data_IF_694353206300
#
_entry.id   IF_694353206300
#
_cell.length_a   1.000
_cell.length_b   1.000
_cell.length_c   1.000
_cell.angle_alpha   90.00
_cell.angle_beta   90.00
_cell.angle_gamma   90.00
#
_symmetry.space_group_name_H-M   'P 1'
#
loop_
_entity.id
_entity.type
_entity.pdbx_description
1 polymer ?
#
# COMPACT_ATOMS: atom_id res chain seq x y z
N UNK A 1 -0.13 -7.16 -8.82
CA UNK A 1 -0.18 -6.11 -7.93
C UNK A 1 -0.99 -4.80 -8.45
N UNK A 2 -2.31 -4.35 -7.75
CA UNK A 2 -2.42 -2.77 -8.24
C UNK A 2 -2.76 -2.31 -7.12
N UNK A 3 -1.90 -0.56 -6.98
CA UNK A 3 -1.83 -0.13 -5.73
C UNK A 3 -1.63 1.69 -6.58
N UNK A 4 -2.21 2.17 -5.20
CA UNK A 4 -2.14 3.65 -5.57
C UNK A 4 -1.30 4.73 -4.97
N UNK A 5 -0.40 5.38 -5.22
CA UNK A 5 -0.10 6.56 -4.46
C UNK A 5 -0.96 7.76 -4.39
N UNK A 6 -0.75 7.91 -2.74
CA UNK A 6 -1.16 9.13 -2.02
C UNK A 6 -0.77 10.41 -1.47
N UNK A 7 -1.00 11.35 -1.75
CA UNK A 7 -0.92 13.10 -1.21
C UNK A 7 -0.17 12.82 0.21
N UNK A 8 0.61 11.65 0.92
CA UNK A 8 1.07 11.71 1.99
C UNK A 8 2.72 10.88 1.80
N UNK A 9 3.64 12.15 2.31
CA UNK A 9 4.80 12.19 1.56
C UNK A 9 5.97 11.63 2.85
N UNK A 10 7.01 10.82 2.08
CA UNK A 10 7.95 10.85 2.62
C UNK A 10 9.63 11.84 1.82
N UNK A 11 10.30 12.58 2.99
CA UNK A 11 10.98 13.42 2.59
C UNK A 11 12.15 13.10 2.80
N UNK A 12 13.02 13.27 2.35
CA UNK A 12 14.64 13.18 2.88
C UNK A 12 15.38 14.25 2.04
N UNK A 13 15.95 15.03 3.12
CA UNK A 13 17.03 16.42 2.67
C UNK A 13 18.38 15.54 3.34
N UNK A 14 19.18 16.46 2.12
CA UNK A 14 20.75 15.91 1.93
C UNK A 14 21.41 17.44 2.02
N UNK A 15 22.25 17.30 3.34
CA UNK A 15 22.95 18.55 3.27
C UNK A 15 24.52 18.54 3.73
N UNK A 16 25.35 19.14 2.91
CA UNK A 16 26.58 18.75 2.94
C UNK A 16 26.83 20.48 3.85
N UNK A 17 27.97 19.89 4.58
CA UNK A 17 28.56 21.18 5.38
C UNK A 17 29.86 21.61 5.10
N UNK A 18 30.20 23.12 4.90
CA UNK A 18 31.41 23.55 5.11
C UNK A 18 33.01 22.44 5.21
N UNK A 19 32.78 21.47 6.45
CA UNK A 19 33.51 20.18 6.70
C UNK A 19 33.79 19.04 5.86
N UNK A 20 32.92 19.33 4.61
CA UNK A 20 32.10 17.87 4.08
C UNK A 20 31.42 16.92 4.87
N UNK A 21 30.73 17.16 5.64
CA UNK A 21 29.83 16.03 6.46
C UNK A 21 28.56 16.07 5.72
N UNK A 22 28.11 14.90 5.73
CA UNK A 22 27.03 14.95 4.95
C UNK A 22 26.27 14.52 5.98
N UNK A 23 24.62 15.09 6.26
CA UNK A 23 23.80 14.89 6.96
C UNK A 23 22.34 14.30 6.28
N UNK A 24 21.74 13.69 6.72
CA UNK A 24 20.23 13.46 5.94
C UNK A 24 19.35 13.37 7.64
N UNK A 25 18.14 14.42 6.88
CA UNK A 25 17.03 14.39 7.98
C UNK A 25 16.40 14.02 6.70
N UNK A 26 15.25 12.96 7.54
CA UNK A 26 14.21 12.37 7.18
C UNK A 26 12.39 12.70 8.12
N UNK A 27 11.77 12.89 7.38
CA UNK A 27 10.14 13.67 7.35
C UNK A 27 9.11 12.72 6.86
N UNK A 28 7.99 12.62 7.88
CA UNK A 28 7.18 12.06 6.86
C UNK A 28 6.02 12.43 7.54
N UNK A 29 4.96 12.62 6.37
CA UNK A 29 3.45 13.21 7.19
C UNK A 29 2.54 11.98 7.76
N UNK A 30 3.08 10.67 7.58
CA UNK A 30 2.56 9.32 8.61
C UNK A 30 3.53 8.47 9.34
N UNK A 31 2.66 8.42 10.35
CA UNK A 31 3.63 7.40 11.14
C UNK A 31 4.34 6.00 10.65
N UNK A 32 5.91 6.18 10.56
CA UNK A 32 6.56 4.73 9.38
C UNK A 32 5.82 3.81 10.85
N UNK A 33 5.69 2.52 10.13
CA UNK A 33 5.12 1.70 10.68
C UNK A 33 3.45 1.58 10.14
N UNK A 34 2.81 2.42 9.36
CA UNK A 34 1.63 2.66 9.39
C UNK A 34 0.59 1.70 8.65
N UNK A 35 1.52 1.07 7.47
CA UNK A 35 1.17 0.05 6.53
C UNK A 35 1.11 0.83 5.31
N UNK A 36 2.15 2.30 5.23
CA UNK A 36 1.21 2.90 4.04
C UNK A 36 2.85 3.35 2.72
N UNK A 37 3.63 1.88 3.16
CA UNK A 37 4.56 2.08 2.41
C UNK A 37 5.39 2.95 2.62
N UNK A 38 5.80 3.80 3.69
CA UNK A 38 6.58 4.84 4.40
C UNK A 38 7.95 4.24 4.06
N UNK A 39 8.40 3.21 4.69
CA UNK A 39 10.14 3.16 5.21
C UNK A 39 10.13 3.08 3.00
N UNK A 40 9.44 2.73 2.53
CA UNK A 40 9.88 2.30 0.49
C UNK A 40 9.96 3.76 0.57
N UNK A 41 8.60 4.61 0.77
CA UNK A 41 8.92 6.00 0.45
C UNK A 41 10.05 6.63 0.59
N UNK A 42 10.62 6.35 1.90
CA UNK A 42 11.70 7.03 2.69
C UNK A 42 13.03 6.66 1.62
N UNK A 43 13.10 5.64 1.29
CA UNK A 43 14.45 4.96 0.62
C UNK A 43 14.57 5.39 -0.15
N UNK A 44 13.14 5.46 -1.43
CA UNK A 44 13.00 6.19 -2.39
C UNK A 44 13.48 7.71 -2.80
N UNK A 45 13.01 8.12 -1.82
CA UNK A 45 13.45 9.69 -1.59
C UNK A 45 15.02 10.46 -1.22
N UNK A 46 15.53 9.00 -0.84
CA UNK A 46 16.90 8.99 -0.46
C UNK A 46 17.73 8.94 -1.47
N UNK A 47 17.65 8.00 -2.13
CA UNK A 47 18.55 7.56 -3.29
C UNK A 47 18.17 8.53 -4.29
N UNK A 48 17.16 8.79 -5.07
CA UNK A 48 16.89 9.92 -5.87
C UNK A 48 17.49 11.33 -5.48
N UNK A 49 17.76 11.68 -4.35
CA UNK A 49 18.44 12.81 -3.95
C UNK A 49 19.89 12.41 -3.75
N UNK A 50 20.47 11.68 -3.31
CA UNK A 50 21.84 11.19 -3.39
C UNK A 50 21.70 10.94 -5.33
N UNK A 51 21.32 10.46 -6.09
CA UNK A 51 21.76 10.51 -7.62
C UNK A 51 21.76 12.04 -8.13
N UNK A 52 21.16 13.26 -7.31
CA UNK A 52 20.91 14.37 -8.06
C UNK A 52 19.82 14.73 -9.26
N UNK A 53 18.92 13.39 -9.38
CA UNK A 53 18.05 13.17 -10.47
C UNK A 53 17.23 14.54 -10.82
N UNK A 54 17.53 15.82 -11.32
CA UNK A 54 16.96 16.80 -11.42
C UNK A 54 15.34 16.14 -12.73
N UNK A 55 15.98 15.09 -13.24
CA UNK A 55 14.59 15.25 -14.30
C UNK A 55 14.30 13.35 -14.54
N UNK A 56 13.35 13.18 -13.65
CA UNK A 56 12.77 11.79 -13.82
C UNK A 56 11.68 11.24 -14.54
N UNK A 57 11.98 10.38 -15.19
CA UNK A 57 11.42 9.82 -16.54
C UNK A 57 11.21 8.27 -16.12
N UNK A 58 10.84 7.75 -16.68
CA UNK A 58 9.89 6.66 -16.31
C UNK A 58 11.11 5.05 -15.85
N UNK A 59 12.13 5.33 -17.01
CA UNK A 59 13.23 4.44 -16.33
C UNK A 59 13.87 4.78 -15.10
N UNK A 60 14.16 5.88 -15.31
CA UNK A 60 14.89 6.15 -13.55
C UNK A 60 14.02 6.27 -12.50
N UNK A 61 12.46 6.83 -12.28
CA UNK A 61 12.04 6.15 -11.75
C UNK A 61 11.95 4.44 -11.62
N UNK A 62 11.77 3.70 -12.46
CA UNK A 62 12.21 2.65 -12.16
C UNK A 62 13.47 1.46 -11.79
N UNK A 63 14.44 2.16 -11.94
CA UNK A 63 15.65 2.19 -11.63
C UNK A 63 15.93 2.84 -9.90
N UNK A 64 15.69 3.70 -9.74
CA UNK A 64 15.28 4.20 -7.89
C UNK A 64 14.53 3.55 -7.12
N UNK A 65 13.21 2.84 -7.92
CA UNK A 65 12.82 1.94 -6.69
C UNK A 65 12.54 0.45 -6.69
N UNK A 66 14.11 -0.09 -7.79
CA UNK A 66 14.43 -1.11 -7.69
C UNK A 66 15.41 -1.24 -6.41
N UNK A 67 16.65 -0.03 -6.64
CA UNK A 67 17.67 0.51 -5.60
C UNK A 67 17.01 0.52 -4.38
N UNK A 68 15.85 1.18 -4.35
CA UNK A 68 15.15 1.05 -2.82
C UNK A 68 14.73 -0.08 -2.38
N UNK A 69 14.61 -1.31 -2.95
CA UNK A 69 13.84 -2.47 -2.83
C UNK A 69 15.48 -3.38 -2.52
N UNK A 70 16.48 -3.16 -3.49
CA UNK A 70 17.80 -3.59 -3.20
C UNK A 70 18.49 -3.23 -1.50
N UNK A 71 18.05 -1.62 -1.54
CA UNK A 71 18.65 -1.39 -0.44
C UNK A 71 17.79 -2.00 1.19
N UNK A 72 16.86 -2.22 1.46
CA UNK A 72 15.80 -2.41 1.96
C UNK A 72 16.35 -3.98 2.84
N UNK A 73 16.85 -4.56 1.38
CA UNK A 73 17.28 -5.87 1.07
C UNK A 73 18.14 -6.08 2.15
N UNK A 74 19.26 -5.23 1.54
CA UNK A 74 20.51 -5.28 2.30
C UNK A 74 20.52 -4.69 4.00
N UNK A 75 19.21 -4.31 4.09
CA UNK A 75 19.36 -4.41 5.90
C UNK A 75 18.41 -5.05 6.33
N UNK A 76 18.21 -6.16 5.47
CA UNK A 76 17.50 -7.13 6.38
C UNK A 76 16.04 -7.35 6.37
N UNK A 77 15.17 -5.96 5.43
CA UNK A 77 14.05 -6.41 5.11
C UNK A 77 13.21 -7.08 4.15
N UNK A 78 12.29 -8.19 4.79
CA UNK A 78 12.26 -9.30 3.42
C UNK A 78 11.07 -8.47 2.68
N UNK A 79 10.52 -7.65 2.64
CA UNK A 79 9.78 -7.10 2.09
C UNK A 79 9.29 -7.26 0.62
N UNK A 80 8.38 -6.73 -0.08
CA UNK A 80 7.82 -6.86 -1.17
C UNK A 80 8.60 -5.47 -2.22
N UNK A 81 8.20 -5.49 -3.28
CA UNK A 81 9.13 -4.38 -4.11
C UNK A 81 7.80 -2.88 -4.38
N UNK A 82 6.34 -3.62 -4.01
CA UNK A 82 5.45 -2.53 -4.27
C UNK A 82 5.23 -1.49 -4.07
N UNK A 83 5.56 -1.31 -2.17
CA UNK A 83 6.05 0.27 -1.82
C UNK A 83 7.04 1.17 -2.48
N UNK A 84 8.28 0.51 -3.51
CA UNK A 84 9.10 1.64 -3.73
C UNK A 84 8.50 2.13 -4.92
N UNK A 85 8.45 0.94 -5.61
CA UNK A 85 7.51 1.56 -7.23
C UNK A 85 6.11 2.20 -7.00
N UNK A 86 5.27 2.22 -5.89
CA UNK A 86 4.38 3.37 -5.71
C UNK A 86 5.25 4.49 -5.26
N UNK A 87 5.82 4.49 -4.96
CA UNK A 87 6.64 5.85 -4.48
C UNK A 87 7.33 6.49 -5.51
N UNK A 88 7.91 5.79 -6.61
CA UNK A 88 8.92 6.04 -7.46
C UNK A 88 7.95 6.44 -8.50
N UNK A 89 6.93 6.06 -8.59
CA UNK A 89 6.04 6.41 -10.04
C UNK A 89 4.73 7.36 -9.62
N UNK A 90 4.50 7.30 -8.43
CA UNK A 90 3.01 7.83 -8.53
C UNK A 90 1.76 7.24 -8.98
N UNK A 91 0.63 7.71 -8.70
CA UNK A 91 -0.22 7.62 -9.15
C UNK A 91 -0.97 5.98 -9.39
N UNK A 92 -1.52 5.45 -10.12
CA UNK A 92 -2.80 4.14 -10.38
C UNK A 92 -1.46 3.08 -10.78
N UNK A 93 -1.16 2.44 -10.33
CA UNK A 93 0.38 1.24 -10.70
C UNK A 93 -0.87 -0.61 -10.76
N UNK A 94 -0.46 -0.71 -11.78
CA UNK A 94 -0.53 -2.38 -12.31
C UNK A 94 0.81 -3.11 -12.04
N UNK A 95 1.34 -3.41 -11.39
CA UNK A 95 2.42 -4.68 -11.16
C UNK A 95 2.15 -6.12 -11.15
N UNK A 96 2.92 -6.41 -12.17
CA UNK A 96 3.45 -7.76 -12.19
C UNK A 96 5.04 -8.01 -12.45
N UNK A 97 4.58 -9.18 -11.24
CA UNK A 97 6.01 -9.51 -10.70
C UNK A 97 6.36 -10.99 -11.26
N UNK A 98 7.41 -11.33 -11.95
CA UNK A 98 7.64 -12.55 -12.85
C UNK A 98 9.41 -12.77 -12.04
N UNK A 99 9.33 -13.79 -11.06
CA UNK A 99 10.27 -13.79 -10.85
C UNK A 99 11.33 -12.48 -10.04
N UNK A 100 12.35 -12.38 -10.31
CA UNK A 100 13.10 -11.00 -10.20
C UNK A 100 12.63 -10.06 -10.66
N UNK A 101 12.02 -9.70 -11.57
CA UNK A 101 11.84 -8.68 -12.93
C UNK A 101 10.54 -8.12 -12.37
N UNK A 102 9.98 -6.93 -12.65
CA UNK A 102 9.07 -6.12 -12.41
C UNK A 102 8.26 -5.46 -13.90
N UNK A 103 7.08 -5.76 -14.11
CA UNK A 103 6.85 -5.51 -15.22
C UNK A 103 5.30 -4.21 -14.99
N UNK A 104 5.57 -2.92 -15.06
CA UNK A 104 4.35 -2.23 -15.51
C UNK A 104 3.64 -2.13 -16.36
N UNK A 105 1.99 -2.85 -15.96
CA UNK A 105 1.13 -2.88 -17.08
C UNK A 105 0.50 -1.35 -17.33
N UNK A 106 0.23 -1.27 -18.99
CA UNK A 106 -0.50 -0.13 -18.90
C UNK A 106 -1.89 -0.07 -17.97
N UNK A 107 -2.33 0.85 -17.36
CA UNK A 107 -3.50 0.78 -16.62
C UNK A 107 -3.61 2.22 -16.19
N UNK A 108 -4.93 2.60 -16.85
CA UNK A 108 -5.58 3.59 -15.85
C UNK A 108 -7.23 3.70 -15.72
N UNK A 109 -6.94 3.88 -14.60
CA UNK A 109 -8.64 3.61 -14.45
C UNK A 109 -9.57 5.21 -14.54
N UNK A 110 -10.86 4.52 -15.01
CA UNK A 110 -11.79 5.29 -15.61
C UNK A 110 -12.03 6.54 -14.37
N UNK A 111 -12.40 7.75 -15.07
CA UNK A 111 -12.75 8.95 -14.43
C UNK A 111 -13.85 8.54 -12.98
N UNK A 112 -14.81 7.45 -13.52
CA UNK A 112 -16.00 7.42 -13.21
C UNK A 112 -15.91 6.47 -11.89
N UNK A 113 -15.09 5.30 -12.01
CA UNK A 113 -14.47 4.18 -10.82
C UNK A 113 -13.40 5.01 -10.28
N UNK A 114 -12.73 6.24 -10.57
CA UNK A 114 -11.97 6.63 -9.71
C UNK A 114 -12.78 8.10 -8.44
N UNK A 115 -13.25 8.54 -9.46
CA UNK A 115 -14.42 9.39 -8.03
C UNK A 115 -15.10 8.70 -7.54
N UNK A 116 -15.97 7.19 -7.79
CA UNK A 116 -16.15 6.18 -7.27
C UNK A 116 -15.63 5.74 -5.90
N UNK A 117 -14.26 5.43 -6.14
CA UNK A 117 -13.73 5.03 -4.61
C UNK A 117 -13.26 6.60 -3.59
N UNK A 118 -13.26 7.45 -4.36
CA UNK A 118 -12.84 8.94 -3.87
C UNK A 118 -14.01 9.27 -2.68
N UNK A 119 -14.97 8.58 -3.22
CA UNK A 119 -16.37 9.10 -2.20
C UNK A 119 -16.55 7.76 -1.61
N UNK A 120 -16.05 6.93 -1.61
CA UNK A 120 -16.64 5.48 -0.64
C UNK A 120 -15.75 5.07 0.23
N UNK A 121 -14.30 5.08 -0.48
CA UNK A 121 -13.19 4.79 0.27
C UNK A 121 -12.46 5.74 1.87
N UNK A 122 -12.74 5.04 2.91
CA UNK A 122 -12.48 5.65 3.94
C UNK A 122 -11.01 4.82 4.51
N UNK A 123 -10.16 5.92 4.75
CA UNK A 123 -8.45 5.84 5.40
C UNK A 123 -8.43 5.62 7.15
N UNK A 124 -8.23 4.72 7.19
CA UNK A 124 -8.03 4.37 8.97
C UNK A 124 -7.24 3.48 9.14
N UNK A 125 -6.48 5.22 10.51
CA UNK A 125 -5.35 4.02 10.98
C UNK A 125 -5.80 3.93 12.53
N UNK A 126 -5.30 2.23 12.70
CA UNK A 126 -5.74 1.95 13.82
C UNK A 126 -4.68 2.19 15.21
N UNK A 127 -3.78 2.76 15.13
CA UNK A 127 -2.17 3.04 16.29
C UNK A 127 -2.45 2.08 16.54
N UNK A 128 -2.57 0.89 16.10
CA UNK A 128 -1.96 -0.62 16.73
C UNK A 128 -0.46 -0.61 15.68
N UNK A 129 0.73 -0.33 16.62
CA UNK A 129 1.87 -1.28 15.67
C UNK A 129 1.84 -2.04 14.79
N UNK A 130 2.19 -1.96 13.65
CA UNK A 130 2.41 -2.93 12.70
C UNK A 130 4.26 -3.76 12.85
N UNK A 131 3.68 -4.89 13.25
CA UNK A 131 5.25 -5.79 13.42
C UNK A 131 5.01 -6.72 12.10
N UNK A 132 5.99 -6.54 10.89
CA UNK A 132 6.14 -6.78 9.59
C UNK A 132 7.28 -8.31 9.83
N UNK A 133 7.84 -8.02 10.55
CA UNK A 133 9.00 -9.09 10.10
C UNK A 133 8.69 -10.75 10.51
N UNK A 134 8.86 -10.59 11.50
CA UNK A 134 8.30 -12.52 11.57
C UNK A 134 7.10 -13.10 11.04
N UNK A 135 6.00 -12.55 10.54
CA UNK A 135 4.51 -13.03 9.90
C UNK A 135 5.17 -13.13 8.63
N UNK A 136 6.09 -12.91 7.98
CA UNK A 136 5.99 -13.10 7.01
C UNK A 136 7.04 -13.87 6.82
N UNK A 137 7.95 -14.65 7.48
CA UNK A 137 9.08 -15.84 7.15
C UNK A 137 7.79 -16.94 7.78
N UNK A 138 7.61 -16.80 8.40
CA UNK A 138 6.36 -17.92 8.80
C UNK A 138 5.18 -18.43 8.08
N UNK A 139 4.70 -17.94 6.96
CA UNK A 139 4.21 -17.25 5.88
C UNK A 139 5.24 -18.42 4.20
N UNK A 140 5.81 -17.83 4.58
CA UNK A 140 7.08 -18.29 3.53
C UNK A 140 7.75 -19.92 3.97
N UNK A 141 7.70 -20.30 5.15
CA UNK A 141 8.14 -21.40 5.56
C UNK A 141 7.26 -22.04 5.12
N UNK A 142 5.84 -21.96 5.76
CA UNK A 142 4.40 -23.02 5.15
C UNK A 142 4.50 -22.59 3.88
N UNK A 143 4.64 -21.81 2.81
CA UNK A 143 4.56 -22.55 1.61
C UNK A 143 5.57 -22.98 1.15
N UNK A 144 6.77 -22.78 1.32
CA UNK A 144 8.32 -23.61 0.85
C UNK A 144 7.73 -25.34 1.92
N UNK A 145 6.77 -25.38 2.78
CA UNK A 145 6.82 -26.36 3.22
C UNK A 145 5.50 -27.41 2.38
N UNK A 146 5.11 -26.58 1.31
CA UNK A 146 3.95 -26.80 0.27
C UNK A 146 2.51 -26.49 1.17
N UNK A 147 2.57 -26.02 1.71
CA UNK A 147 1.00 -25.70 2.52
C UNK A 147 -0.11 -24.90 1.28
N UNK A 148 -1.20 -26.04 1.35
CA UNK A 148 -1.81 -25.73 0.08
C UNK A 148 -2.77 -24.24 0.86
N UNK A 149 -3.11 -24.15 2.00
CA UNK A 149 -4.01 -23.28 2.44
C UNK A 149 -3.19 -21.95 1.84
N UNK A 150 -2.03 -22.11 2.29
CA UNK A 150 -1.60 -20.58 1.61
C UNK A 150 -0.85 -20.17 0.49
N UNK A 151 -0.82 -21.52 -0.65
CA UNK A 151 -0.85 -21.52 -1.91
C UNK A 151 -2.42 -21.00 -2.19
N UNK A 152 -3.64 -21.53 -2.01
CA UNK A 152 -4.60 -20.97 -1.99
C UNK A 152 -4.42 -19.49 -1.42
N UNK A 153 -4.72 -19.15 -0.60
CA UNK A 153 -4.99 -17.83 -0.05
C UNK A 153 -3.88 -16.98 -1.36
N UNK A 154 -2.14 -17.01 -1.57
CA UNK A 154 -1.62 -16.71 -2.71
C UNK A 154 -2.44 -16.38 -3.96
N UNK A 155 -2.95 -17.64 -4.28
CA UNK A 155 -3.96 -17.20 -5.69
C UNK A 155 -4.97 -16.49 -5.27
N UNK A 156 -5.71 -16.55 -4.12
CA UNK A 156 -6.77 -15.65 -4.08
C UNK A 156 -6.31 -13.88 -4.01
N UNK A 157 -5.28 -13.58 -3.54
CA UNK A 157 -4.72 -12.10 -3.50
C UNK A 157 -4.34 -12.30 -5.07
N UNK A 158 -3.71 -12.74 -5.74
CA UNK A 158 -3.27 -12.65 -7.43
C UNK A 158 -4.81 -12.47 -7.64
N UNK A 159 -5.41 -13.40 -7.68
CA UNK A 159 -7.07 -13.01 -9.07
C UNK A 159 -7.87 -11.88 -8.51
N UNK A 160 -7.65 -11.49 -6.67
CA UNK A 160 -8.38 -10.12 -6.77
C UNK A 160 -7.65 -9.12 -7.47
N UNK A 161 -6.12 -9.04 -7.16
CA UNK A 161 -5.76 -7.73 -8.12
C UNK A 161 -6.42 -7.79 -9.76
N UNK A 162 -6.19 -8.82 -10.37
CA UNK A 162 -6.58 -8.91 -11.79
C UNK A 162 -8.63 -7.89 -11.41
N UNK A 163 -8.67 -8.78 -10.76
CA UNK A 163 -10.88 -8.31 -10.71
C UNK A 163 -10.12 -6.49 -10.61
N UNK A 164 -9.66 -6.06 -9.43
CA UNK A 164 -9.40 -4.71 -9.31
C UNK A 164 -8.84 -4.11 -10.57
N UNK A 165 -8.05 -4.55 -11.28
CA UNK A 165 -7.14 -3.82 -12.38
C UNK A 165 -8.64 -4.02 -13.23
N UNK A 166 -9.28 -5.13 -13.63
CA UNK A 166 -10.61 -4.69 -14.58
C UNK A 166 -11.66 -4.02 -14.58
N UNK A 167 -11.93 -3.86 -12.89
CA UNK A 167 -13.20 -3.30 -12.61
C UNK A 167 -12.95 -1.76 -12.87
N UNK A 168 -11.94 -1.72 -12.47
CA UNK A 168 -11.21 0.10 -12.51
C UNK A 168 -10.90 0.73 -14.03
N UNK A 169 -10.66 -0.44 -14.82
CA UNK A 169 -10.72 0.26 -16.02
C UNK A 169 -12.06 0.07 -16.91
N UNK A 170 -13.06 -0.47 -16.10
CA UNK A 170 -14.62 -0.77 -17.20
C UNK A 170 -15.52 -0.51 -16.15
N UNK A 171 -15.28 0.17 -14.98
CA UNK A 171 -16.26 0.81 -14.10
C UNK A 171 -17.11 -0.30 -13.50
N UNK A 172 -16.70 -1.37 -13.26
CA UNK A 172 -17.59 -2.91 -13.17
C UNK A 172 -17.00 -2.64 -10.87
N UNK A 173 -17.94 -1.87 -10.57
CA UNK A 173 -18.14 -2.00 -9.06
C UNK A 173 -18.08 -2.98 -8.41
N UNK A 174 -19.11 -3.84 -9.04
CA UNK A 174 -19.16 -5.86 -8.35
C UNK A 174 -17.59 -6.06 -8.10
N UNK A 175 -16.81 -6.00 -9.34
CA UNK A 175 -15.60 -6.73 -9.57
C UNK A 175 -14.61 -6.19 -8.90
N UNK A 176 -14.65 -4.62 -8.20
CA UNK A 176 -13.77 -3.82 -7.20
C UNK A 176 -14.31 -3.97 -6.13
N UNK A 177 -15.94 -4.65 -5.66
CA UNK A 177 -16.24 -5.34 -4.43
C UNK A 177 -16.17 -6.55 -4.02
N UNK A 178 -15.51 -7.34 -5.33
CA UNK A 178 -15.18 -8.49 -4.95
C UNK A 178 -14.01 -8.77 -4.87
N UNK A 179 -13.17 -7.61 -5.43
CA UNK A 179 -11.67 -7.86 -5.21
C UNK A 179 -11.60 -7.69 -3.86
N UNK A 180 -12.07 -7.12 -2.96
CA UNK A 180 -11.86 -5.98 -1.37
C UNK A 180 -12.33 -7.32 -0.82
N UNK A 181 -13.05 -8.78 -1.21
CA UNK A 181 -13.44 -9.75 -0.34
C UNK A 181 -12.31 -10.98 -0.30
N UNK A 182 -11.98 -11.29 -1.62
CA UNK A 182 -11.04 -11.84 -2.20
C UNK A 182 -10.10 -11.82 -2.09
N UNK A 183 -9.16 -10.71 -1.32
CA UNK A 183 -8.01 -10.37 -1.18
C UNK A 183 -7.80 -10.25 0.63
N UNK A 184 -9.25 -10.30 1.34
CA UNK A 184 -9.57 -10.56 2.63
C UNK A 184 -9.50 -12.34 2.85
N UNK A 185 -10.22 -12.71 2.31
CA UNK A 185 -10.44 -14.35 1.86
C UNK A 185 -8.83 -14.91 1.85
N UNK A 186 -7.93 -13.86 0.81
CA UNK A 186 -7.19 -14.60 0.80
C UNK A 186 -5.83 -14.45 1.98
N UNK A 187 -5.74 -13.19 2.56
CA UNK A 187 -5.02 -13.25 3.53
C UNK A 187 -5.33 -13.90 4.97
N UNK A 188 -6.96 -14.32 5.27
CA UNK A 188 -7.23 -15.07 6.06
C UNK A 188 -7.09 -16.31 6.04
N UNK A 189 -6.54 -17.00 4.78
CA UNK A 189 -5.82 -18.29 3.99
C UNK A 189 -4.78 -18.08 4.79
N UNK A 190 -3.51 -17.15 4.37
CA UNK A 190 -2.42 -16.90 5.05
C UNK A 190 -2.39 -17.03 6.50
N UNK A 191 -2.99 -16.46 7.17
CA UNK A 191 -3.02 -16.12 8.99
C UNK A 191 -4.41 -15.19 9.01
N UNK A 192 -5.03 -16.07 9.79
CA UNK A 192 -6.46 -14.89 10.41
C UNK A 192 -5.84 -14.18 11.14
N UNK A 193 -4.45 -14.27 12.04
CA UNK A 193 -4.20 -13.19 13.23
C UNK A 193 -3.77 -11.67 12.50
N UNK A 194 -3.70 -12.18 11.32
CA UNK A 194 -3.17 -10.76 10.47
C UNK A 194 -4.40 -9.42 10.19
N UNK A 195 -5.68 -10.37 10.53
CA UNK A 195 -7.17 -9.86 10.48
C UNK A 195 -7.94 -9.44 12.01
N UNK A 196 -7.03 -10.12 12.84
CA UNK A 196 -7.70 -10.21 14.67
C UNK A 196 -7.59 -8.72 14.67
N UNK A 197 -6.81 -7.37 14.87
CA UNK A 197 -7.12 -6.39 15.46
C UNK A 197 -8.22 -5.38 14.76
N UNK A 198 -8.85 -5.52 13.51
CA UNK A 198 -9.85 -5.35 12.79
C UNK A 198 -11.22 -5.63 12.88
N UNK A 199 -11.59 -6.60 13.31
CA UNK A 199 -12.29 -7.41 13.56
C UNK A 199 -13.39 -6.95 14.26
N UNK A 200 -13.48 -5.98 15.45
CA UNK A 200 -14.19 -5.85 16.62
C UNK A 200 -14.86 -4.52 15.49
N UNK A 201 -14.38 -3.93 14.71
CA UNK A 201 -14.69 -2.35 14.15
C UNK A 201 -15.70 -3.09 12.51
N UNK A 202 -14.24 -3.89 11.95
CA UNK A 202 -14.94 -3.92 10.30
C UNK A 202 -16.21 -5.16 10.65
N UNK A 203 -16.63 -6.25 11.72
CA UNK A 203 -17.72 -7.04 11.25
C UNK A 203 -18.90 -6.08 11.39
N UNK A 204 -19.45 -5.77 12.15
CA UNK A 204 -20.56 -5.05 12.45
C UNK A 204 -20.64 -4.32 11.68
N UNK A 205 -19.90 -3.74 10.78
CA UNK A 205 -20.25 -2.85 9.38
C UNK A 205 -20.24 -3.82 8.51
N UNK A 206 -19.62 -4.75 8.41
CA UNK A 206 -20.00 -5.52 7.00
C UNK A 206 -21.20 -6.25 7.28
N UNK A 207 -21.87 -6.92 8.32
CA UNK A 207 -22.78 -7.29 8.76
C UNK A 207 -24.00 -6.47 8.42
N UNK A 208 -24.31 -5.34 8.99
CA UNK A 208 -24.83 -4.21 9.20
C UNK A 208 -25.41 -4.00 7.29
N UNK A 209 -24.42 -4.21 6.52
CA UNK A 209 -23.87 -4.00 4.84
C UNK A 209 -22.91 -2.56 4.71
N UNK A 210 -22.47 -1.73 5.75
CA UNK A 210 -22.83 -0.26 6.02
C UNK A 210 -21.00 -0.19 4.74
N UNK A 211 -20.13 -1.22 5.43
CA UNK A 211 -18.95 -1.65 4.24
C UNK A 211 -18.89 -2.47 3.50
N UNK A 212 -19.05 -2.56 2.02
CA UNK A 212 -18.83 -3.52 1.07
C UNK A 212 -18.03 -4.14 0.81
N UNK A 213 -16.66 -4.10 1.20
CA UNK A 213 -15.18 -4.49 1.41
C UNK A 213 -14.14 -3.31 1.87
N UNK A 214 -13.51 -3.98 2.35
CA UNK A 214 -12.41 -3.71 2.72
C UNK A 214 -10.62 -3.94 2.82
N UNK A 215 -9.40 -3.46 3.34
CA UNK A 215 -8.10 -4.34 3.33
C UNK A 215 -7.42 -3.67 4.39
N UNK A 216 -7.11 -4.68 5.08
CA UNK A 216 -5.68 -4.06 5.97
C UNK A 216 -4.30 -3.10 5.24
N UNK A 217 -3.51 -2.54 5.13
CA UNK A 217 -2.60 -2.27 4.61
C UNK A 217 -0.95 -2.78 4.88
N UNK A 218 0.03 -2.94 3.70
CA UNK A 218 1.06 -3.49 4.49
C UNK A 218 0.75 -4.84 4.98
N UNK A 219 1.33 -5.55 5.89
CA UNK A 219 1.05 -7.06 5.82
C UNK A 219 0.12 -6.83 6.59
N UNK A 220 -0.93 -6.20 7.74
CA UNK A 220 -1.90 -6.41 8.33
C UNK A 220 -1.31 -6.80 9.80
N UNK A 221 -2.00 -7.21 10.78
CA UNK A 221 -1.51 -6.59 11.83
C UNK A 221 -1.62 -5.72 12.92
N UNK A 222 -2.06 -5.05 12.10
CA UNK A 222 -1.96 -3.06 12.59
C UNK A 222 -1.97 -2.51 11.59
N UNK A 223 -1.98 -1.16 11.83
CA UNK A 223 -1.05 -0.15 11.27
C UNK A 223 -2.58 0.42 10.57
N UNK A 224 -2.83 0.63 9.08
CA UNK A 224 -3.68 1.21 8.84
C UNK A 224 -4.93 0.85 7.73
N UNK A 225 -5.67 0.46 7.36
CA UNK A 225 -6.65 -0.08 6.81
C UNK A 225 -7.65 0.62 5.59
N UNK A 226 -7.97 0.17 4.60
CA UNK A 226 -8.97 0.81 3.82
C UNK A 226 -10.42 -0.02 3.65
N UNK A 227 -11.74 1.32 4.01
CA UNK A 227 -13.18 0.33 4.04
C UNK A 227 -13.93 1.03 2.99
N UNK A 228 -14.53 0.21 2.43
CA UNK A 228 -15.57 0.77 0.99
C UNK A 228 -16.41 0.53 1.61
N UNK A 229 -17.04 2.12 2.13
CA UNK A 229 -18.23 2.70 2.31
C UNK A 229 -19.57 2.55 1.12
N UNK A 230 -20.13 1.90 1.67
CA UNK A 230 -21.77 1.54 0.98
C UNK A 230 -22.37 3.11 0.79
N UNK A 231 -23.12 2.92 -0.35
CA UNK A 231 -23.46 4.54 -0.57
C UNK A 231 -24.29 4.87 0.77
N UNK A 232 -24.05 6.72 0.75
CA UNK A 232 -24.67 7.38 1.76
C UNK A 232 -24.27 6.62 3.43
N UNK A 233 -23.25 5.78 3.47
CA UNK A 233 -22.61 5.12 4.92
C UNK A 233 -21.31 5.50 5.25
N UNK A 234 -20.66 6.71 4.07
CA UNK A 234 -19.17 7.17 4.43
C UNK A 234 -19.55 8.06 6.20
N UNK A 235 -20.01 8.64 6.25
CA UNK A 235 -20.27 9.42 7.60
C UNK A 235 -20.05 8.32 9.15
N UNK A 236 -21.37 7.19 8.57
CA UNK A 236 -21.54 6.04 9.93
C UNK A 236 -20.02 5.48 9.74
N UNK A 237 -19.36 5.30 9.10
CA UNK A 237 -18.05 4.63 9.00
C UNK A 237 -16.82 4.99 9.22
N UNK A 238 -16.89 6.14 9.37
CA UNK A 238 -16.00 7.59 9.98
C UNK A 238 -16.33 7.28 10.93
N UNK A 239 -17.47 7.60 11.97
CA UNK A 239 -17.94 7.82 13.05
C UNK A 239 -17.97 6.45 13.97
N UNK A 240 -17.95 5.39 12.87
CA UNK A 240 -17.30 3.93 13.60
C UNK A 240 -15.75 3.65 13.68
N UNK A 241 -14.92 4.16 13.14
CA UNK A 241 -13.63 4.11 13.30
C UNK A 241 -13.48 4.86 14.37
N UNK A 242 -13.80 6.32 14.64
CA UNK A 242 -13.52 7.28 15.87
C UNK A 242 -13.67 7.14 16.65
N UNK A 243 -14.86 6.11 17.19
CA UNK A 243 -15.66 5.29 18.20
C UNK A 243 -14.65 4.58 19.09
N UNK A 244 -14.15 3.57 17.99
CA UNK A 244 -12.86 2.86 18.06
C UNK A 244 -11.69 3.46 18.73
N UNK A 245 -11.39 4.73 18.66
CA UNK A 245 -10.28 5.56 18.61
C UNK A 245 -9.27 5.23 17.36
N UNK A 246 -9.45 5.18 16.50
CA UNK A 246 -8.61 4.89 15.06
C UNK A 246 -8.72 6.64 14.52
N UNK A 247 -8.24 7.00 13.80
CA UNK A 247 -7.57 7.99 12.91
C UNK A 247 -8.05 8.16 11.86
N UNK A 248 -8.85 8.74 11.32
CA UNK A 248 -9.25 9.20 9.45
C UNK A 248 -7.64 9.73 9.33
N UNK A 249 -8.00 9.27 7.89
CA UNK A 249 -6.31 9.63 7.17
C UNK A 249 -7.16 10.79 5.85
N UNK A 250 -7.25 11.58 5.44
CA UNK A 250 -7.80 12.46 4.28
C UNK A 250 -6.46 11.95 3.32
N UNK A 251 -7.31 11.84 2.20
CA UNK A 251 -5.90 11.72 0.82
C UNK A 251 -6.67 11.93 -0.15
N UNK A 252 -5.76 12.12 -1.68
CA UNK A 252 -5.89 12.48 -2.95
C UNK A 252 -4.92 11.47 -3.32
N UNK A 253 -5.00 11.50 -4.68
CA UNK A 253 -3.93 10.88 -5.53
C UNK A 253 -2.68 11.77 -5.76
N UNK A 254 -1.71 10.84 -5.42
CA UNK A 254 -0.50 11.54 -6.16
C UNK A 254 -0.41 10.69 -7.61
N UNK A 255 -0.03 12.14 -8.52
CA UNK A 255 -0.14 11.46 -9.96
C UNK A 255 1.57 11.40 -10.30
N UNK A 256 2.07 12.44 -9.46
CA UNK A 256 3.74 12.72 -9.50
C UNK A 256 4.66 11.60 -9.19
N UNK A 257 4.85 10.90 -8.62
CA UNK A 257 5.76 9.97 -7.34
C UNK A 257 7.15 11.27 -6.78
N UNK A 258 8.24 10.50 -7.09
CA UNK A 258 9.02 11.08 -6.44
C UNK A 258 9.76 12.36 -7.23
N UNK A 259 10.28 13.20 -6.89
CA UNK A 259 10.60 14.34 -6.92
C UNK A 259 11.56 15.16 -6.31
N UNK A 260 12.86 15.67 -6.96
CA UNK A 260 14.00 16.03 -6.29
C UNK A 260 14.33 17.65 -6.70
N UNK A 261 14.38 18.21 -5.77
CA UNK A 261 14.82 19.70 -6.17
C UNK A 261 15.76 19.95 -5.05
N UNK A 262 16.68 20.50 -6.17
CA UNK A 262 18.24 21.50 -5.48
C UNK A 262 17.93 22.67 -5.39
N UNK A 263 18.28 23.21 -3.68
CA UNK A 263 18.54 24.35 -3.02
C UNK A 263 19.37 25.07 -3.45
#
# INVERSE_FOLDING_TARGET
>A
MVNLAIDSYARATLEVDDGGILSVNYTCDVPVGSGLGTTGAINVALLAAIEGMAELGDAERQTVAEQAFQFESLLGNKGGRQDQWAAAHGGWNHLLFIGDDVEKMPFSPIRSAQRWLGKHLVLANTGIPHVSGDLHAMIWERYAAGDEQVREGLMAIRMAARLMANGLQQDRRDEVITAFNEVCRGVDLLDPGLHGPFHSVVDPLLEARNVLGWKALGAGGGGCLVLLANMGRRELVEAACEAAGWTLLEWDIDSEGVSVNAS
#
